data_IF_665937785909
#
_entry.id   IF_665937785909
#
_cell.length_a   1.000
_cell.length_b   1.000
_cell.length_c   1.000
_cell.angle_alpha   90.00
_cell.angle_beta   90.00
_cell.angle_gamma   90.00
#
_symmetry.space_group_name_H-M   'P 1'
#
loop_
_entity.id
_entity.type
_entity.pdbx_description
1 polymer ?
#
# COMPACT_ATOMS: atom_id res chain seq x y z
N UNK A 1 -3.08 -4.14 9.40
CA UNK A 1 -2.57 -3.24 8.05
C UNK A 1 -4.02 -3.74 6.96
N UNK A 2 -3.77 -2.86 5.63
CA UNK A 2 -4.97 -2.91 4.81
C UNK A 2 -3.92 -2.66 3.68
N UNK A 3 -4.26 -3.21 2.46
CA UNK A 3 -3.49 -3.75 1.40
C UNK A 3 -4.59 -3.17 0.31
N UNK A 4 -4.24 -2.61 -0.84
CA UNK A 4 -5.25 -2.21 -1.70
C UNK A 4 -4.47 -1.31 -2.75
N UNK A 5 -5.20 -0.79 -4.02
CA UNK A 5 -4.14 -0.25 -4.87
C UNK A 5 -4.96 1.22 -5.21
N UNK A 6 -5.65 1.40 -4.80
CA UNK A 6 -6.07 2.89 -4.86
C UNK A 6 -5.53 3.89 -3.97
N UNK A 7 -4.53 5.08 -3.83
CA UNK A 7 -3.91 5.66 -2.75
C UNK A 7 -4.92 6.45 -2.03
N UNK A 8 -6.08 6.77 -2.75
CA UNK A 8 -7.34 7.87 -1.91
C UNK A 8 -8.13 6.48 -1.04
N UNK A 9 -8.60 5.92 -1.94
CA UNK A 9 -9.59 5.00 -0.64
C UNK A 9 -8.58 4.16 -0.08
N UNK A 10 -7.82 3.57 -0.70
CA UNK A 10 -6.97 2.25 0.04
C UNK A 10 -5.97 2.68 1.38
N UNK A 11 -5.13 3.42 0.69
CA UNK A 11 -3.89 3.79 1.53
C UNK A 11 -4.44 5.58 2.80
N UNK A 12 -5.16 6.12 2.05
CA UNK A 12 -5.48 7.41 2.88
C UNK A 12 -6.33 6.85 3.88
N UNK A 13 -7.72 5.83 3.21
CA UNK A 13 -8.39 5.58 3.95
C UNK A 13 -8.06 4.69 5.15
N UNK A 14 -7.22 3.83 5.16
CA UNK A 14 -6.80 3.03 5.83
C UNK A 14 -5.96 3.65 6.87
N UNK A 15 -5.23 4.65 6.40
CA UNK A 15 -4.37 5.35 7.02
C UNK A 15 -5.31 6.38 8.27
N UNK A 16 -6.05 7.02 8.09
CA UNK A 16 -6.94 8.05 8.52
C UNK A 16 -7.90 6.97 9.60
N UNK A 17 -7.97 6.04 9.39
CA UNK A 17 -8.82 4.30 10.04
C UNK A 17 -7.61 4.05 11.41
N UNK A 18 -6.30 4.31 11.47
CA UNK A 18 -5.38 4.33 12.24
C UNK A 18 -4.40 2.74 11.40
N UNK A 19 -4.36 2.29 10.59
CA UNK A 19 -4.35 1.40 10.49
C UNK A 19 -2.67 0.87 9.63
N UNK A 20 -1.75 0.44 9.54
CA UNK A 20 -0.50 -0.01 8.46
C UNK A 20 -1.02 0.12 6.95
N UNK A 21 -0.72 0.49 5.95
CA UNK A 21 -1.31 0.52 4.88
C UNK A 21 0.17 -0.09 4.17
N UNK A 22 -0.51 -0.62 2.64
CA UNK A 22 0.80 -1.08 1.72
C UNK A 22 -0.24 -0.89 0.46
N UNK A 23 0.33 -0.22 -0.34
CA UNK A 23 -0.27 0.08 -1.79
C UNK A 23 0.30 -1.46 -2.41
N UNK A 24 -0.50 -1.71 -3.39
CA UNK A 24 -0.47 -2.67 -4.78
C UNK A 24 -0.39 -2.23 -5.97
N UNK A 25 1.08 -1.63 -6.34
CA UNK A 25 1.28 -0.92 -7.55
C UNK A 25 1.08 -1.96 -8.72
N UNK A 26 0.84 -2.62 -9.07
CA UNK A 26 0.98 -3.39 -10.43
C UNK A 26 1.71 -2.63 -11.56
N UNK A 27 0.77 -1.95 -11.97
CA UNK A 27 1.10 -0.90 -12.97
C UNK A 27 2.36 0.23 -13.24
N UNK A 28 2.90 -0.15 -12.25
CA UNK A 28 3.80 1.31 -11.57
C UNK A 28 3.60 2.54 -11.88
N UNK A 29 2.09 2.80 -11.42
CA UNK A 29 1.70 4.12 -11.30
C UNK A 29 2.29 4.92 -10.34
N UNK A 30 2.06 6.52 -10.93
CA UNK A 30 2.79 7.30 -10.28
C UNK A 30 2.31 7.36 -8.91
N UNK A 31 2.72 7.80 -7.66
CA UNK A 31 1.95 8.28 -6.64
C UNK A 31 1.54 10.02 -6.17
N UNK A 32 0.24 10.01 -5.90
CA UNK A 32 -0.18 11.43 -5.95
C UNK A 32 0.34 12.36 -4.87
N UNK A 33 0.76 13.44 -5.61
CA UNK A 33 1.49 14.38 -4.76
C UNK A 33 1.20 15.01 -3.32
N UNK A 34 -0.24 14.89 -3.53
CA UNK A 34 -0.67 15.07 -2.35
C UNK A 34 -1.35 14.29 -1.17
N UNK A 35 -0.86 13.37 -1.23
CA UNK A 35 -1.31 12.11 -0.19
C UNK A 35 0.47 12.20 0.31
N UNK A 36 -0.06 11.56 1.29
CA UNK A 36 1.22 10.50 2.45
C UNK A 36 1.90 9.25 1.76
N UNK A 37 3.09 8.98 1.61
CA UNK A 37 2.88 7.82 1.11
C UNK A 37 2.83 6.36 1.77
N UNK A 38 2.36 5.39 1.33
CA UNK A 38 2.27 4.12 2.02
C UNK A 38 3.20 3.72 2.77
N UNK A 39 3.17 3.00 3.86
CA UNK A 39 3.60 2.66 4.25
C UNK A 39 4.54 1.19 3.95
N UNK A 40 3.89 0.74 2.97
CA UNK A 40 4.89 -0.53 1.83
C UNK A 40 4.55 -0.20 0.55
N UNK A 41 5.32 0.01 -0.07
CA UNK A 41 4.97 -0.81 -1.59
C UNK A 41 4.94 -1.75 -2.30
N UNK A 42 4.04 -2.54 -2.74
CA UNK A 42 4.18 -4.19 -3.64
C UNK A 42 3.87 -4.03 -4.66
N UNK A 43 4.67 -4.72 -5.72
CA UNK A 43 4.03 -4.82 -6.95
C UNK A 43 3.15 -5.85 -6.93
N UNK A 44 3.13 -6.84 -5.88
CA UNK A 44 2.19 -8.13 -6.51
C UNK A 44 1.84 -8.51 -4.77
N UNK A 45 0.84 -9.53 -4.87
CA UNK A 45 1.05 -10.54 -3.65
C UNK A 45 1.87 -11.31 -3.45
N UNK A 46 3.14 -11.80 -4.01
CA UNK A 46 3.70 -12.96 -3.79
C UNK A 46 5.28 -11.94 -3.12
N UNK A 47 5.22 -10.50 -3.64
CA UNK A 47 6.09 -9.89 -3.02
C UNK A 47 5.14 -9.55 -1.29
N UNK A 48 4.28 -9.19 -1.76
CA UNK A 48 3.29 -8.74 -0.08
C UNK A 48 3.70 -10.08 0.68
N UNK A 49 3.84 -11.57 0.14
CA UNK A 49 3.48 -12.67 0.94
C UNK A 49 5.14 -12.82 1.43
N UNK A 50 6.04 -12.71 0.48
CA UNK A 50 7.36 -12.21 1.13
C UNK A 50 7.76 -11.87 2.61
N UNK A 51 7.23 -10.30 2.04
CA UNK A 51 7.32 -9.18 3.21
C UNK A 51 6.97 -9.74 4.33
N UNK A 52 5.38 -10.55 4.23
CA UNK A 52 4.83 -10.97 5.49
C UNK A 52 6.00 -12.25 6.50
N UNK A 53 5.97 -13.09 5.84
CA UNK A 53 6.72 -14.08 5.79
C UNK A 53 8.32 -14.69 6.44
N UNK A 54 9.00 -13.01 6.14
CA UNK A 54 10.39 -12.78 6.48
C UNK A 54 10.39 -12.74 8.17
N UNK A 55 11.08 -13.72 9.19
CA UNK A 55 11.05 -13.82 10.60
C UNK A 55 12.12 -12.63 10.53
#
# INVERSE_FOLDING_TARGET
MYVGDDPHLDVAGARAAGLRTVWMNRSAAPWPDELEPADITVADCRELARLLTAT
#
